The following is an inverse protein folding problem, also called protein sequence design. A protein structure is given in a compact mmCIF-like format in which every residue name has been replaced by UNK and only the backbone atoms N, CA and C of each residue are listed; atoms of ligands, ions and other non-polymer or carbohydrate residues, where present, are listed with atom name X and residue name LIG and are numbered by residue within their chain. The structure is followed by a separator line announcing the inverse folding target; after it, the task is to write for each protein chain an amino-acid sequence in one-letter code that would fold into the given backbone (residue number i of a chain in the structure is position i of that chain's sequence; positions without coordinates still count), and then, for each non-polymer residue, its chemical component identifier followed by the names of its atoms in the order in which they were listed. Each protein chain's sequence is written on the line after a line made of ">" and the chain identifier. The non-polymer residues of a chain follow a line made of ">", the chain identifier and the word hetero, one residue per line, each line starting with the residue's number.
data_IF_961307989342
#
_entry.id   IF_961307989342
#
_cell.length_a   1.000
_cell.length_b   1.000
_cell.length_c   1.000
_cell.angle_alpha   90.00
_cell.angle_beta   90.00
_cell.angle_gamma   90.00
#
_symmetry.space_group_name_H-M   'P 1'
#
loop_
_entity.id
_entity.type
_entity.pdbx_description
1 polymer ?
#
# COMPACT_ATOMS: atom_id res chain seq x y z
N UNK A 1 -15.19 17.13 -2.13
CA UNK A 1 -14.41 17.45 -0.71
C UNK A 1 -14.74 16.35 0.41
N UNK A 2 -14.33 15.99 0.96
CA UNK A 2 -15.03 14.62 1.90
C UNK A 2 -15.09 15.25 3.40
N UNK A 3 -16.58 15.02 3.67
CA UNK A 3 -16.66 15.46 4.67
C UNK A 3 -16.49 14.63 6.42
N UNK A 4 -16.46 15.20 7.69
CA UNK A 4 -16.46 14.37 8.67
C UNK A 4 -17.22 13.08 8.38
N UNK A 5 -16.46 12.20 9.66
CA UNK A 5 -17.05 10.76 10.22
C UNK A 5 -17.69 11.15 11.13
N UNK A 6 -19.72 10.81 10.90
CA UNK A 6 -20.36 11.10 12.14
C UNK A 6 -21.31 9.89 12.48
N UNK A 7 -21.01 9.62 13.75
CA UNK A 7 -21.64 8.75 14.55
C UNK A 7 -23.11 9.39 14.82
N UNK A 8 -24.09 8.39 14.27
CA UNK A 8 -25.80 8.58 14.49
C UNK A 8 -26.11 8.04 15.62
N UNK A 9 -25.39 6.98 16.16
CA UNK A 9 -26.18 5.84 17.24
C UNK A 9 -25.44 6.27 18.04
N UNK A 10 -24.60 6.92 18.97
CA UNK A 10 -24.02 6.24 20.02
C UNK A 10 -24.53 5.92 21.13
N UNK A 11 -24.27 4.80 21.35
CA UNK A 11 -24.49 3.57 22.76
C UNK A 11 -24.95 4.23 24.61
N UNK A 12 -24.27 5.80 24.64
CA UNK A 12 -24.87 6.27 25.62
C UNK A 12 -25.96 7.41 25.22
N UNK A 13 -26.82 6.94 24.57
CA UNK A 13 -27.82 7.99 23.93
C UNK A 13 -27.77 9.29 23.79
N UNK A 14 -26.52 9.54 23.10
CA UNK A 14 -26.16 11.26 23.31
C UNK A 14 -26.84 11.27 21.52
N UNK A 15 -26.54 12.59 21.60
CA UNK A 15 -26.55 13.53 19.91
C UNK A 15 -25.39 13.08 19.30
N UNK A 16 -25.77 13.38 17.87
CA UNK A 16 -24.86 12.66 16.70
C UNK A 16 -23.08 13.04 17.39
N UNK A 17 -22.27 11.98 16.68
CA UNK A 17 -20.73 12.72 17.59
C UNK A 17 -20.06 12.56 16.24
N UNK A 18 -19.23 13.48 16.18
CA UNK A 18 -18.19 13.89 14.83
C UNK A 18 -16.52 12.63 15.52
N UNK A 19 -16.60 12.24 14.52
CA UNK A 19 -15.30 11.66 14.73
C UNK A 19 -14.10 12.46 14.15
N UNK A 20 -13.42 12.49 15.21
CA UNK A 20 -11.85 13.17 14.96
C UNK A 20 -10.65 12.48 13.69
N UNK A 21 -11.05 12.91 12.29
CA UNK A 21 -10.11 12.68 11.17
C UNK A 21 -9.29 14.01 10.78
N UNK A 22 -8.01 13.87 10.61
CA UNK A 22 -6.71 15.02 10.52
C UNK A 22 -6.53 14.80 8.62
N UNK A 23 -6.22 15.57 8.38
CA UNK A 23 -5.70 15.84 6.99
C UNK A 23 -4.05 15.85 6.99
N UNK A 24 -3.77 15.97 8.43
CA UNK A 24 -2.33 16.28 8.56
C UNK A 24 -1.77 15.03 8.83
N UNK A 25 -0.71 15.11 8.53
CA UNK A 25 0.52 14.07 8.81
C UNK A 25 0.11 13.06 7.84
N UNK A 26 -0.61 12.97 6.84
CA UNK A 26 -1.18 11.68 5.66
C UNK A 26 -0.39 11.45 4.38
N UNK A 27 0.53 13.04 4.13
CA UNK A 27 2.00 12.59 3.56
C UNK A 27 3.05 11.53 3.92
N UNK A 28 3.70 11.65 3.25
CA UNK A 28 4.69 11.26 4.06
C UNK A 28 6.42 12.38 4.08
N UNK A 29 6.86 12.05 5.47
CA UNK A 29 7.66 13.37 5.51
C UNK A 29 9.53 13.58 4.58
N UNK A 30 9.53 12.41 3.68
CA UNK A 30 10.20 12.96 2.15
C UNK A 30 9.35 13.88 1.47
N UNK A 31 8.26 13.26 1.18
CA UNK A 31 7.31 14.16 0.33
C UNK A 31 7.12 15.78 0.73
N UNK A 32 7.12 16.09 2.09
CA UNK A 32 6.79 17.20 2.63
C UNK A 32 8.09 17.65 2.71
N UNK A 33 9.41 17.27 2.46
CA UNK A 33 10.39 18.51 2.13
C UNK A 33 10.80 18.57 1.26
N UNK A 34 10.03 18.15 -0.03
CA UNK A 34 10.50 18.18 -1.41
C UNK A 34 9.22 19.54 -2.01
N UNK A 35 7.90 19.25 -1.26
CA UNK A 35 7.05 20.48 -1.78
C UNK A 35 7.41 21.32 -1.26
N UNK A 36 7.71 22.73 -2.11
CA UNK A 36 7.56 23.83 -1.50
C UNK A 36 6.82 25.22 -1.96
N UNK A 37 6.80 26.35 -0.94
CA UNK A 37 5.83 27.14 -1.66
C UNK A 37 6.91 27.92 -3.23
N UNK A 38 6.22 28.32 -3.62
CA UNK A 38 6.67 28.48 -4.67
C UNK A 38 7.40 29.77 -4.69
N UNK A 39 8.31 30.35 -5.58
CA UNK A 39 8.66 31.81 -6.04
C UNK A 39 7.81 32.44 -7.34
N UNK A 40 7.22 31.94 -7.85
CA UNK A 40 6.75 32.71 -9.21
C UNK A 40 5.46 33.45 -8.04
N UNK A 41 4.75 34.71 -8.87
CA UNK A 41 3.86 35.38 -8.57
C UNK A 41 2.51 34.67 -9.68
N UNK A 42 1.59 35.74 -8.75
CA UNK A 42 0.55 35.10 -9.14
C UNK A 42 0.17 35.65 -10.70
N UNK A 43 0.53 36.48 -11.87
CA UNK A 43 0.87 36.67 -12.96
C UNK A 43 1.19 35.92 -13.62
N UNK A 44 2.77 35.42 -13.09
CA UNK A 44 3.39 34.37 -14.06
C UNK A 44 3.10 33.10 -14.15
N UNK A 45 2.12 32.82 -13.99
CA UNK A 45 1.66 31.09 -13.85
C UNK A 45 0.25 31.37 -14.20
N UNK A 46 -0.44 30.30 -14.29
CA UNK A 46 -1.79 30.09 -14.76
C UNK A 46 -2.10 28.31 -14.12
N UNK A 47 -3.42 28.30 -13.32
CA UNK A 47 -3.68 27.41 -12.83
C UNK A 47 -3.79 25.75 -13.60
N UNK A 48 -3.47 24.90 -13.49
CA UNK A 48 -3.99 23.71 -14.52
C UNK A 48 -5.81 23.97 -14.80
N UNK A 49 -5.53 22.86 -16.08
CA UNK A 49 -7.01 23.42 -16.93
C UNK A 49 -8.48 22.59 -16.19
N UNK A 50 -7.92 21.67 -15.41
CA UNK A 50 -8.83 20.92 -14.74
C UNK A 50 -9.24 21.44 -13.46
N UNK A 51 -8.40 22.54 -13.04
CA UNK A 51 -8.75 23.61 -11.89
C UNK A 51 -9.50 24.63 -11.93
N UNK A 52 -10.24 25.00 -12.92
CA UNK A 52 -10.84 25.86 -13.44
C UNK A 52 -12.13 26.32 -12.61
N UNK A 53 -12.48 25.33 -12.28
CA UNK A 53 -13.37 25.48 -10.64
C UNK A 53 -13.27 26.40 -9.77
N UNK A 54 -11.84 25.36 -9.26
CA UNK A 54 -11.44 26.21 -8.40
C UNK A 54 -10.62 27.64 -8.27
N UNK A 55 -10.53 27.87 -10.01
CA UNK A 55 -9.50 29.66 -10.41
C UNK A 55 -10.19 29.91 -11.38
N UNK A 56 -11.71 30.37 -11.15
CA UNK A 56 -12.53 30.47 -12.71
C UNK A 56 -11.77 32.08 -13.20
N UNK A 57 -10.75 32.75 -12.47
CA UNK A 57 -9.96 33.87 -12.83
C UNK A 57 -8.93 33.76 -12.75
N UNK A 58 -8.30 32.80 -12.57
CA UNK A 58 -6.88 32.42 -12.69
C UNK A 58 -6.47 32.70 -11.09
N UNK A 59 -5.38 32.67 -10.85
CA UNK A 59 -4.71 33.21 -9.42
C UNK A 59 -5.12 34.43 -9.79
N UNK A 60 -5.13 35.08 -8.42
CA UNK A 60 -5.76 36.50 -7.71
C UNK A 60 -5.44 36.84 -6.56
N UNK A 61 -5.13 37.93 -5.95
CA UNK A 61 -5.05 38.37 -4.60
C UNK A 61 -5.65 37.52 -3.62
N UNK A 62 -6.97 37.36 -4.38
CA UNK A 62 -7.81 37.27 -3.02
C UNK A 62 -7.78 35.33 -3.46
N UNK A 63 -7.62 34.65 -4.41
CA UNK A 63 -7.49 33.09 -4.55
C UNK A 63 -5.86 33.43 -5.22
N UNK A 64 -4.79 32.94 -4.24
CA UNK A 64 -3.41 33.31 -4.91
C UNK A 64 -3.43 31.43 -5.02
N UNK A 65 -1.49 31.71 -5.81
CA UNK A 65 -1.45 30.34 -6.23
C UNK A 65 -1.40 29.52 -4.54
N UNK A 66 -1.68 28.11 -4.29
CA UNK A 66 -1.69 27.45 -3.47
C UNK A 66 -0.40 27.47 -2.56
N UNK A 67 -0.10 26.89 -1.35
CA UNK A 67 0.71 26.62 -0.91
C UNK A 67 1.11 25.06 -0.98
N UNK A 68 1.62 24.70 -1.91
CA UNK A 68 2.15 22.86 -1.67
C UNK A 68 2.73 22.47 -0.84
N UNK A 69 3.77 23.30 -0.30
CA UNK A 69 3.93 22.14 0.77
C UNK A 69 3.12 22.14 1.95
N UNK A 70 1.82 22.79 2.82
CA UNK A 70 1.24 22.35 3.20
C UNK A 70 -0.28 21.19 2.43
N UNK A 71 -0.08 21.63 1.13
CA UNK A 71 -1.10 21.22 0.85
C UNK A 71 -0.54 19.60 0.48
N UNK A 72 -1.59 18.77 1.72
CA UNK A 72 -1.08 17.47 1.79
C UNK A 72 -1.93 16.54 0.82
N UNK A 73 -3.11 16.42 0.78
CA UNK A 73 -3.55 15.79 -0.40
C UNK A 73 -2.73 16.17 -1.78
N UNK A 74 -2.96 17.07 -2.24
CA UNK A 74 -1.88 16.64 -3.60
C UNK A 74 -0.46 16.23 -3.26
N UNK A 75 0.49 16.63 -2.58
CA UNK A 75 0.90 15.12 -2.07
C UNK A 75 0.89 14.12 -2.35
N UNK A 76 -0.08 13.55 -1.61
CA UNK A 76 -0.28 12.14 -1.32
C UNK A 76 -1.15 11.84 -3.20
N UNK A 77 -1.67 12.97 -3.96
CA UNK A 77 -1.91 12.56 -5.25
C UNK A 77 -1.00 12.35 -6.00
N UNK A 78 -0.04 12.96 -6.29
CA UNK A 78 1.26 13.14 -6.64
C UNK A 78 2.30 11.65 -6.59
N UNK A 79 2.39 11.41 -5.84
CA UNK A 79 3.08 10.08 -5.39
C UNK A 79 2.30 9.21 -6.53
N UNK A 80 3.09 8.94 -7.16
CA UNK A 80 2.21 7.93 -8.43
C UNK A 80 1.52 6.59 -7.40
N UNK A 81 0.97 5.99 -8.61
CA UNK A 81 0.61 4.50 -7.93
C UNK A 81 0.85 3.39 -8.88
N UNK A 82 1.91 2.35 -8.84
CA UNK A 82 1.95 1.35 -9.28
C UNK A 82 1.20 0.58 -10.09
N UNK A 83 0.01 0.60 -9.84
CA UNK A 83 -1.14 -0.02 -10.46
C UNK A 83 -2.41 0.59 -10.46
N UNK A 84 -2.99 0.18 -11.88
CA UNK A 84 -4.72 1.11 -12.08
C UNK A 84 -5.50 1.05 -11.20
N UNK A 85 -5.67 -0.09 -9.90
CA UNK A 85 -6.12 -0.20 -9.01
C UNK A 85 -5.61 0.33 -7.77
N UNK A 86 -5.77 1.70 -7.18
CA UNK A 86 -4.75 2.08 -6.06
C UNK A 86 -5.83 2.77 -4.90
N UNK A 87 -5.20 2.78 -4.03
CA UNK A 87 -5.80 4.25 -3.18
C UNK A 87 -4.89 4.90 -2.18
N UNK A 88 -5.47 6.02 -1.70
CA UNK A 88 -4.85 7.33 -1.30
C UNK A 88 -5.72 7.82 -0.60
N UNK A 89 -4.55 8.01 0.95
CA UNK A 89 -5.16 8.71 2.06
C UNK A 89 -5.96 9.78 1.93
N UNK A 90 -6.67 9.91 2.70
CA UNK A 90 -7.33 11.41 2.51
C UNK A 90 -7.76 11.68 4.20
N UNK A 91 -7.64 11.09 4.99
CA UNK A 91 -7.65 11.74 6.20
C UNK A 91 -7.40 10.15 7.45
N UNK A 92 -6.78 10.33 8.40
CA UNK A 92 -6.74 9.51 9.81
C UNK A 92 -6.72 9.82 10.83
N UNK A 93 -7.05 9.05 11.79
CA UNK A 93 -7.38 8.99 13.35
C UNK A 93 -6.73 8.11 13.34
N UNK A 94 -5.27 8.87 14.70
CA UNK A 94 -4.45 8.22 15.31
C UNK A 94 -5.12 8.16 16.74
N UNK A 95 -6.02 8.91 17.30
CA UNK A 95 -6.06 9.17 18.97
C UNK A 95 -7.04 8.22 19.37
N UNK A 96 -8.13 7.78 18.48
CA UNK A 96 -9.48 7.23 18.94
C UNK A 96 -9.95 6.36 18.12
N UNK A 97 -10.26 4.98 19.11
CA UNK A 97 -10.82 4.02 18.37
C UNK A 97 -12.47 4.74 17.70
N UNK A 98 -13.03 4.35 16.66
CA UNK A 98 -14.23 4.70 16.33
C UNK A 98 -15.15 3.50 17.61
N UNK A 99 -16.44 3.76 18.04
CA UNK A 99 -17.03 2.84 18.67
C UNK A 99 -17.99 2.08 17.33
N UNK A 100 -18.78 0.92 18.00
CA UNK A 100 -19.71 0.36 17.23
C UNK A 100 -20.75 0.96 16.66
N UNK A 101 -21.36 1.45 15.90
CA UNK A 101 -22.25 1.91 15.18
C UNK A 101 -22.82 2.76 13.66
N UNK A 102 -23.45 3.20 13.53
CA UNK A 102 -23.99 3.42 12.39
C UNK A 102 -23.53 4.71 12.30
N UNK A 103 -22.54 5.33 10.82
CA UNK A 103 -22.21 6.45 10.28
C UNK A 103 -21.95 7.18 9.54
N UNK A 104 -22.20 8.47 9.28
CA UNK A 104 -22.75 8.93 7.70
C UNK A 104 -21.00 9.82 8.00
N UNK A 105 -21.03 10.08 6.06
CA UNK A 105 -20.15 10.72 5.91
C UNK A 105 -20.80 11.45 4.28
N UNK A 106 -20.99 12.49 4.22
CA UNK A 106 -20.96 13.65 3.26
C UNK A 106 -19.83 13.58 2.15
N UNK A 107 -20.13 13.37 0.83
CA UNK A 107 -18.51 13.04 0.01
C UNK A 107 -19.47 14.01 -1.93
N UNK A 108 -18.76 15.26 -1.62
CA UNK A 108 -19.13 15.92 -2.64
C UNK A 108 -18.40 15.08 -4.67
N UNK A 109 -19.25 14.77 -5.14
CA UNK A 109 -18.89 14.60 -6.24
C UNK A 109 -18.10 15.31 -7.50
N UNK A 110 -17.21 16.09 -7.11
CA UNK A 110 -16.78 16.63 -8.02
C UNK A 110 -15.76 16.13 -9.52
N UNK A 111 -15.07 14.30 -9.09
CA UNK A 111 -14.48 13.89 -10.03
C UNK A 111 -14.90 12.70 -10.50
N UNK A 112 -15.32 13.20 -12.44
CA UNK A 112 -15.62 12.54 -12.77
C UNK A 112 -15.05 11.35 -13.00
N UNK A 113 -15.74 10.12 -13.16
CA UNK A 113 -15.00 8.58 -13.23
C UNK A 113 -15.59 8.16 -14.96
N UNK A 114 -16.75 8.60 -14.86
CA UNK A 114 -17.58 8.05 -16.22
C UNK A 114 -16.77 8.10 -17.61
N UNK A 115 -16.21 9.42 -17.70
CA UNK A 115 -15.52 9.95 -18.85
C UNK A 115 -14.41 8.61 -18.95
N UNK A 116 -13.84 8.08 -18.22
CA UNK A 116 -12.75 6.99 -18.60
C UNK A 116 -13.01 5.28 -18.21
N UNK A 117 -14.42 5.04 -18.06
CA UNK A 117 -14.95 4.01 -17.57
C UNK A 117 -14.72 3.71 -16.30
N UNK A 118 -14.05 4.20 -14.93
CA UNK A 118 -13.66 4.17 -14.29
C UNK A 118 -14.60 4.13 -12.97
N UNK A 119 -14.14 3.13 -11.88
CA UNK A 119 -14.72 3.01 -10.47
C UNK A 119 -14.22 3.83 -9.62
N UNK A 120 -14.66 4.30 -8.55
CA UNK A 120 -14.21 5.47 -7.10
C UNK A 120 -15.12 5.13 -6.27
N UNK A 121 -14.38 4.87 -5.01
CA UNK A 121 -15.05 3.84 -3.88
C UNK A 121 -14.61 4.85 -3.05
N UNK A 122 -15.05 5.01 -1.56
CA UNK A 122 -14.53 5.61 -0.08
C UNK A 122 -14.13 4.04 0.15
N UNK A 123 -12.77 4.30 1.24
CA UNK A 123 -12.89 2.98 2.03
C UNK A 123 -12.62 3.61 3.67
N UNK A 124 -13.15 2.87 4.24
CA UNK A 124 -12.92 2.82 6.12
C UNK A 124 -11.97 1.87 6.17
N UNK A 125 -11.00 1.60 6.58
CA UNK A 125 -10.43 0.69 7.14
C UNK A 125 -9.21 1.12 8.38
N UNK A 126 -8.93 0.04 8.95
CA UNK A 126 -7.83 0.17 10.03
C UNK A 126 -6.15 -0.63 9.59
N UNK A 127 -5.37 -0.28 10.10
CA UNK A 127 -3.88 -0.68 9.55
C UNK A 127 -3.02 -1.58 10.94
N UNK A 128 -2.78 -2.77 10.69
CA UNK A 128 -1.93 -3.40 11.47
C UNK A 128 0.13 -2.42 10.97
N UNK A 129 0.72 -3.15 11.97
CA UNK A 129 2.48 -2.93 11.45
C UNK A 129 2.43 -3.51 10.11
N UNK A 130 2.07 -4.67 9.59
CA UNK A 130 2.00 -5.47 8.12
C UNK A 130 1.15 -4.43 7.28
N UNK A 131 0.50 -3.85 7.87
CA UNK A 131 -0.30 -2.32 6.62
C UNK A 131 -1.74 -3.12 6.99
N UNK A 132 -2.43 -2.85 5.82
CA UNK A 132 -4.07 -3.55 5.36
C UNK A 132 -4.10 -5.14 5.29
N UNK A 133 -4.95 -5.59 5.24
CA UNK A 133 -5.66 -7.06 5.06
C UNK A 133 -5.37 -6.94 3.76
N UNK A 134 -4.22 -8.02 3.96
CA UNK A 134 -3.73 -8.70 2.48
C UNK A 134 -3.04 -10.15 3.34
N UNK A 135 -4.12 -10.87 2.41
CA UNK A 135 -3.59 -12.65 3.01
C UNK A 135 -2.40 -12.87 2.23
N UNK A 136 -2.01 -12.48 1.00
CA UNK A 136 -1.33 -13.10 0.08
C UNK A 136 0.28 -13.47 0.58
N UNK A 137 0.68 -12.89 1.12
CA UNK A 137 1.71 -12.83 2.10
C UNK A 137 1.95 -13.93 2.64
N UNK A 138 0.62 -13.79 3.87
CA UNK A 138 0.66 -15.46 4.72
C UNK A 138 0.56 -16.92 3.98
N UNK A 139 -0.30 -16.83 2.68
CA UNK A 139 -0.14 -17.68 1.46
C UNK A 139 1.14 -18.23 1.09
N UNK A 140 1.81 -16.95 0.75
CA UNK A 140 3.03 -17.23 0.00
C UNK A 140 3.57 -18.74 0.93
N UNK A 141 3.95 -17.91 1.98
CA UNK A 141 4.65 -18.10 3.28
C UNK A 141 4.29 -19.66 3.72
N UNK A 142 3.09 -19.90 3.66
CA UNK A 142 2.52 -21.48 4.40
C UNK A 142 3.07 -22.18 2.67
N UNK A 143 2.97 -21.92 1.40
CA UNK A 143 3.36 -22.58 0.62
C UNK A 143 4.84 -22.83 0.34
N UNK A 144 5.29 -21.77 0.43
CA UNK A 144 6.58 -22.19 0.53
C UNK A 144 7.38 -23.20 1.51
N UNK A 145 6.75 -22.73 2.82
CA UNK A 145 6.78 -23.96 3.85
C UNK A 145 6.48 -25.26 3.58
N UNK A 146 5.27 -25.66 3.45
CA UNK A 146 5.01 -26.95 2.87
C UNK A 146 5.91 -27.36 1.89
N UNK A 147 6.55 -26.43 1.31
CA UNK A 147 7.73 -26.93 0.16
C UNK A 147 8.69 -28.10 0.60
N UNK A 148 9.19 -26.72 1.47
CA UNK A 148 10.00 -27.38 2.56
C UNK A 148 9.79 -28.36 3.40
N UNK A 149 8.62 -28.77 4.14
CA UNK A 149 8.62 -29.88 4.53
C UNK A 149 8.44 -30.80 4.09
N UNK A 150 7.80 -30.89 2.66
CA UNK A 150 7.87 -32.14 1.98
C UNK A 150 8.80 -32.37 1.28
N UNK A 151 9.94 -31.71 1.24
CA UNK A 151 11.46 -32.16 0.70
C UNK A 151 12.48 -32.70 1.71
N UNK A 152 12.27 -31.78 3.34
CA UNK A 152 12.69 -32.34 4.14
C UNK A 152 12.34 -33.47 4.38
N UNK A 153 11.38 -34.10 3.65
CA UNK A 153 10.39 -35.93 4.85
C UNK A 153 11.07 -36.47 3.46
N UNK A 154 10.99 -35.91 2.41
CA UNK A 154 11.35 -37.04 0.89
C UNK A 154 13.11 -36.99 1.39
N UNK A 155 14.25 -36.44 1.74
CA UNK A 155 15.81 -36.44 1.75
C UNK A 155 15.35 -37.06 3.21
N UNK A 156 14.95 -36.85 4.42
CA UNK A 156 14.96 -37.71 5.48
C UNK A 156 14.86 -38.89 5.01
N UNK A 157 13.64 -39.52 4.38
CA UNK A 157 13.36 -41.09 3.57
C UNK A 157 14.51 -41.59 3.04
N UNK A 158 15.00 -40.56 2.09
CA UNK A 158 15.87 -41.40 1.20
C UNK A 158 17.37 -41.12 1.99
N UNK A 159 17.44 -40.71 2.92
CA UNK A 159 18.68 -40.99 3.78
C UNK A 159 18.90 -42.16 4.63
N UNK A 160 16.88 -42.30 4.87
CA UNK A 160 17.07 -43.55 5.93
C UNK A 160 17.22 -45.14 5.39
N UNK A 161 16.89 -45.12 4.17
CA UNK A 161 16.73 -45.97 3.06
C UNK A 161 17.70 -45.94 2.52
N UNK A 162 18.61 -45.35 2.21
CA UNK A 162 20.09 -45.51 1.67
C UNK A 162 20.91 -44.39 2.15
N UNK A 163 21.36 -44.96 2.88
CA UNK A 163 22.55 -43.84 4.16
C UNK A 163 24.17 -44.23 3.30
N UNK A 164 23.97 -43.33 2.83
CA UNK A 164 25.54 -42.87 2.13
C UNK A 164 26.31 -42.32 3.07
N UNK A 165 27.79 -43.77 3.23
CA UNK A 165 28.91 -42.92 3.87
C UNK A 165 29.17 -41.61 3.26
N UNK A 166 29.58 -40.65 4.15
CA UNK A 166 30.26 -39.69 3.74
C UNK A 166 31.42 -39.76 3.06
N UNK A 167 32.48 -38.83 2.66
CA UNK A 167 33.55 -39.65 2.06
C UNK A 167 33.71 -40.99 1.22
N UNK A 168 32.90 -41.97 1.10
CA UNK A 168 33.16 -43.01 0.31
C UNK A 168 33.77 -43.02 -0.72
N UNK A 169 35.39 -43.70 -1.67
CA UNK A 169 35.82 -43.46 -2.04
C UNK A 169 35.11 -44.06 -3.22
N UNK A 170 34.41 -45.44 -3.02
CA UNK A 170 33.74 -46.39 -4.18
C UNK A 170 33.13 -45.44 -5.55
N UNK A 171 32.86 -44.41 -5.14
CA UNK A 171 32.24 -43.32 -6.42
C UNK A 171 33.14 -42.25 -6.95
N UNK A 172 34.95 -42.60 -6.74
CA UNK A 172 35.07 -41.96 -7.58
C UNK A 172 35.54 -42.10 -8.52
N UNK A 173 34.96 -41.36 -9.47
CA UNK A 173 35.19 -41.69 -10.89
C UNK A 173 36.27 -42.64 -12.30
N UNK A 174 37.59 -42.36 -10.87
CA UNK A 174 38.92 -43.24 -11.10
C UNK A 174 38.66 -44.63 -10.83
N UNK A 175 37.98 -44.73 -9.79
CA UNK A 175 38.09 -45.91 -8.87
C UNK A 175 37.16 -46.50 -9.59
N UNK A 176 35.79 -46.12 -10.38
CA UNK A 176 35.03 -47.36 -11.22
C UNK A 176 35.04 -47.01 -12.54
N UNK A 177 36.55 -46.69 -13.18
CA UNK A 177 36.98 -47.18 -14.41
C UNK A 177 38.08 -48.28 -14.14
N UNK A 178 38.63 -48.31 -12.61
CA UNK A 178 39.55 -49.50 -12.58
C UNK A 178 38.83 -50.56 -12.45
N UNK A 179 36.91 -50.40 -12.33
CA UNK A 179 36.48 -51.88 -11.77
C UNK A 179 35.48 -51.82 -13.41
N UNK A 180 35.46 -50.91 -13.70
CA UNK A 180 34.28 -51.08 -14.93
C UNK A 180 35.58 -51.19 -16.39
N UNK A 181 36.44 -51.41 -15.91
CA UNK A 181 37.74 -51.48 -16.79
C UNK A 181 37.65 -52.98 -16.79
N UNK A 182 37.27 -54.21 -17.52
CA UNK A 182 37.97 -55.31 -18.52
C UNK A 182 39.79 -55.33 -18.35
N UNK A 183 40.62 -56.06 -17.37
CA UNK A 183 41.19 -57.04 -18.22
C UNK A 183 40.91 -57.01 -19.49
N UNK A 184 41.75 -56.35 -19.59
CA UNK A 184 42.31 -56.26 -21.13
C UNK A 184 44.22 -55.82 -20.54
N UNK A 185 44.79 -56.73 -20.59
CA UNK A 185 46.49 -57.38 -21.05
C UNK A 185 46.48 -57.37 -19.42
#
# INVERSE_FOLDING_TARGET
>A
TIGNLVLLNPQAGGGSIVSNFTDDDISWSADRSRFQKTSYTNDDVYPPPNWDKRYPRGYTKENPIPDLSQDQHLQVWMRTAPLATFRKLFAINKKEGLSSGQYQVNITMNYNTLSFAGTKSFVLATTNSIGGKNPVLGIVYMAVGSLFVLLGCVFTVIHLYRPRRLGDHTYLSWNQQIQSGLNHN
#
